data_IF_709486122506
#
_entry.id   IF_709486122506
#
_cell.length_a   1.000
_cell.length_b   1.000
_cell.length_c   1.000
_cell.angle_alpha   90.00
_cell.angle_beta   90.00
_cell.angle_gamma   90.00
#
_symmetry.space_group_name_H-M   'P 1'
#
loop_
_entity.id
_entity.type
_entity.pdbx_description
1 polymer ?
#
# COMPACT_ATOMS: atom_id res chain seq x y z
N UNK A 1 -13.45 -1.68 -13.96
CA UNK A 1 -12.19 -1.36 -12.25
C UNK A 1 -12.97 0.27 -11.55
N UNK A 2 -12.64 -0.63 -10.14
CA UNK A 2 -12.91 0.12 -8.91
C UNK A 2 -11.61 -0.40 -8.65
N UNK A 3 -11.16 1.13 -8.28
CA UNK A 3 -10.06 1.87 -7.58
C UNK A 3 -10.66 2.78 -6.65
N UNK A 4 -10.09 2.12 -5.12
CA UNK A 4 -10.26 3.02 -3.81
C UNK A 4 -9.29 3.76 -4.04
N UNK A 5 -8.70 4.57 -3.52
CA UNK A 5 -7.48 5.27 -3.52
C UNK A 5 -6.90 4.94 -2.00
N UNK A 6 -7.62 4.46 -1.17
CA UNK A 6 -7.32 4.89 0.26
C UNK A 6 -7.75 3.42 0.89
N UNK A 7 -8.12 2.21 0.49
CA UNK A 7 -8.15 1.20 1.01
C UNK A 7 -7.52 0.64 2.16
N UNK A 8 -5.79 1.01 1.75
CA UNK A 8 -5.23 0.31 3.30
C UNK A 8 -4.94 1.30 4.15
N UNK A 9 -4.75 2.51 3.64
CA UNK A 9 -4.52 3.38 4.92
C UNK A 9 -5.36 3.87 5.77
N UNK A 10 -6.68 3.57 5.51
CA UNK A 10 -8.25 3.45 6.45
C UNK A 10 -7.87 2.07 7.61
N UNK A 11 -8.01 1.26 6.72
CA UNK A 11 -7.66 -0.28 7.72
C UNK A 11 -6.51 0.07 9.07
N UNK A 12 -5.54 0.69 8.72
CA UNK A 12 -4.37 1.38 9.77
C UNK A 12 -5.08 2.52 10.43
N UNK A 13 -5.98 2.64 10.48
CA UNK A 13 -6.98 3.93 10.91
C UNK A 13 -6.94 5.28 10.59
N UNK A 14 -6.18 5.35 9.11
CA UNK A 14 -6.54 6.87 9.18
C UNK A 14 -7.98 7.77 8.35
N UNK A 15 -8.17 8.30 9.40
CA UNK A 15 -9.57 9.28 8.66
C UNK A 15 -9.92 9.31 7.18
N UNK A 16 -10.63 9.42 6.29
CA UNK A 16 -10.71 9.51 5.24
C UNK A 16 -11.94 10.50 4.86
N UNK A 17 -11.53 11.85 4.14
CA UNK A 17 -12.63 12.83 3.78
C UNK A 17 -13.42 12.41 2.46
N UNK A 18 -14.33 12.10 2.38
CA UNK A 18 -14.85 11.79 1.17
C UNK A 18 -15.95 12.63 0.47
N UNK A 19 -15.54 12.98 -1.05
CA UNK A 19 -16.12 13.81 -1.55
C UNK A 19 -17.20 13.33 -3.06
N UNK A 20 -17.87 14.28 -3.81
CA UNK A 20 -18.77 13.66 -4.68
C UNK A 20 -18.34 13.64 -5.92
N UNK A 21 -17.05 14.35 -6.42
CA UNK A 21 -16.85 14.79 -7.44
C UNK A 21 -15.04 14.25 -7.57
N UNK A 22 -14.20 14.14 -7.08
CA UNK A 22 -13.04 13.29 -6.46
C UNK A 22 -13.21 12.12 -5.70
N UNK A 23 -11.39 11.48 -6.37
CA UNK A 23 -11.21 10.55 -5.03
C UNK A 23 -11.50 10.90 -4.08
N UNK A 24 -11.59 9.91 -2.35
CA UNK A 24 -11.12 9.89 -1.46
C UNK A 24 -10.00 10.13 -0.91
N UNK A 25 -9.62 11.02 0.03
CA UNK A 25 -7.99 11.40 0.67
C UNK A 25 -8.21 11.41 1.73
N UNK A 26 -6.55 11.32 2.45
CA UNK A 26 -6.42 10.84 3.98
C UNK A 26 -6.75 12.72 4.81
N UNK A 27 -7.79 12.32 5.46
CA UNK A 27 -7.75 13.65 6.65
C UNK A 27 -6.71 14.18 6.68
N UNK A 28 -5.71 15.40 6.51
CA UNK A 28 -4.89 15.60 7.04
C UNK A 28 -4.95 16.83 8.88
N UNK A 29 -6.48 16.99 9.80
CA UNK A 29 -6.09 17.42 10.50
C UNK A 29 -6.37 15.67 11.58
N UNK A 30 -6.62 14.29 10.97
CA UNK A 30 -6.46 13.50 12.26
C UNK A 30 -5.54 12.43 11.47
N UNK A 31 -4.18 12.22 11.44
CA UNK A 31 -3.27 11.71 11.38
C UNK A 31 -2.70 10.34 12.15
N UNK A 32 -2.36 9.16 11.57
CA UNK A 32 -2.20 8.17 12.01
C UNK A 32 -0.67 8.73 12.83
N UNK A 33 0.07 9.17 11.78
CA UNK A 33 1.96 9.45 12.67
C UNK A 33 1.47 11.39 12.30
N UNK A 34 1.18 11.58 13.44
CA UNK A 34 1.34 12.87 13.43
C UNK A 34 2.67 13.83 13.93
N UNK A 35 3.74 13.32 14.47
CA UNK A 35 4.98 13.13 14.43
C UNK A 35 5.53 12.43 14.01
N UNK A 36 7.11 13.04 13.68
CA UNK A 36 8.28 12.48 13.42
C UNK A 36 8.64 10.98 14.36
N UNK A 37 8.15 11.22 15.85
CA UNK A 37 8.13 10.21 16.37
C UNK A 37 7.30 9.17 16.88
N UNK A 38 6.32 9.38 16.00
CA UNK A 38 5.49 8.05 16.37
C UNK A 38 5.18 7.12 14.85
N UNK A 39 5.86 7.08 14.13
CA UNK A 39 5.97 5.79 12.85
C UNK A 39 5.81 4.59 13.57
N UNK A 40 6.33 3.92 14.90
CA UNK A 40 6.27 2.67 15.50
C UNK A 40 5.17 3.04 15.82
N UNK A 41 4.27 3.95 15.89
CA UNK A 41 2.98 3.55 16.92
C UNK A 41 1.95 3.34 15.88
N UNK A 42 2.50 3.03 14.09
CA UNK A 42 1.36 2.48 13.13
C UNK A 42 1.04 1.40 13.78
N UNK A 43 -0.43 1.07 13.81
CA UNK A 43 -0.82 -0.42 14.30
C UNK A 43 -0.48 -1.42 13.19
N UNK A 44 -0.09 -2.60 13.86
CA UNK A 44 0.11 -3.56 12.89
C UNK A 44 -1.46 -4.58 13.51
N UNK A 45 -2.25 -4.07 12.04
CA UNK A 45 -3.37 -4.91 11.92
C UNK A 45 -3.56 -6.33 11.08
N UNK A 46 -4.40 -6.56 11.43
CA UNK A 46 -5.05 -8.03 10.71
C UNK A 46 -5.43 -7.88 9.44
N UNK A 47 -5.58 -8.38 8.21
CA UNK A 47 -5.96 -7.58 6.87
C UNK A 47 -7.54 -8.20 6.88
N UNK A 48 -7.52 -9.58 7.77
CA UNK A 48 -8.81 -10.35 7.31
C UNK A 48 -10.09 -9.32 8.38
N UNK A 49 -9.49 -8.55 9.31
CA UNK A 49 -10.14 -8.00 10.26
C UNK A 49 -10.58 -6.35 9.64
N UNK A 50 -9.45 -5.82 9.10
CA UNK A 50 -9.42 -4.63 8.12
C UNK A 50 -10.68 -4.62 7.51
N UNK A 51 -11.64 -3.64 7.68
CA UNK A 51 -12.72 -3.21 6.93
C UNK A 51 -12.69 -3.67 5.77
N UNK A 52 -12.21 -2.47 4.99
CA UNK A 52 -11.51 -2.01 3.74
C UNK A 52 -10.87 -3.12 2.91
N UNK A 53 -9.50 -4.10 3.36
CA UNK A 53 -8.66 -4.22 3.22
C UNK A 53 -9.55 -6.42 2.82
N UNK A 54 -10.54 -6.40 3.85
CA UNK A 54 -11.55 -7.89 3.93
C UNK A 54 -12.39 -7.45 2.51
N UNK A 55 -13.19 -5.89 2.45
CA UNK A 55 -14.10 -5.78 1.20
C UNK A 55 -12.97 -6.42 -0.08
N UNK A 56 -11.79 -5.75 -0.12
CA UNK A 56 -11.18 -6.02 -1.37
C UNK A 56 -10.82 -7.63 -1.94
N UNK A 57 -10.34 -8.24 -0.87
CA UNK A 57 -10.53 -9.64 -1.05
C UNK A 57 -11.43 -10.24 -0.95
N UNK A 58 -13.02 -9.98 -0.93
CA UNK A 58 -13.63 -10.73 -1.41
C UNK A 58 -14.03 -9.80 -2.68
N UNK A 59 -13.91 -9.05 -3.01
CA UNK A 59 -14.68 -8.60 -4.23
C UNK A 59 -13.85 -8.84 -5.18
N UNK A 60 -11.94 -9.62 -4.57
CA UNK A 60 -11.13 -10.23 -5.97
C UNK A 60 -11.98 -11.97 -6.10
N UNK A 61 -12.30 -12.26 -4.82
CA UNK A 61 -13.11 -13.06 -4.97
C UNK A 61 -13.99 -13.69 -5.82
N UNK A 62 -15.01 -12.69 -5.61
CA UNK A 62 -16.22 -12.54 -6.69
C UNK A 62 -15.55 -12.51 -8.49
N UNK A 63 -14.90 -11.72 -8.37
CA UNK A 63 -14.66 -11.48 -9.64
C UNK A 63 -13.64 -12.37 -10.54
N UNK A 64 -12.99 -13.49 -9.93
CA UNK A 64 -12.43 -14.77 -10.09
C UNK A 64 -13.65 -15.62 -10.38
N UNK A 65 -14.61 -15.65 -9.52
CA UNK A 65 -15.86 -16.70 -9.86
C UNK A 65 -16.29 -16.10 -11.04
N UNK A 66 -16.61 -15.08 -11.11
CA UNK A 66 -17.48 -14.48 -12.01
C UNK A 66 -16.95 -14.39 -13.87
N UNK A 67 -15.26 -14.54 -13.59
CA UNK A 67 -14.89 -14.06 -14.74
C UNK A 67 -14.39 -15.75 -15.43
N UNK A 68 -14.58 -16.57 -14.81
CA UNK A 68 -13.79 -18.08 -15.40
C UNK A 68 -12.91 -17.68 -15.22
N UNK A 69 -12.36 -18.18 -16.77
CA UNK A 69 -11.18 -18.06 -16.98
C UNK A 69 -10.55 -17.11 -18.59
N UNK A 70 -11.48 -16.43 -19.07
CA UNK A 70 -11.57 -15.32 -19.61
C UNK A 70 -10.55 -14.32 -19.83
N UNK A 71 -10.36 -13.50 -18.59
CA UNK A 71 -9.83 -12.35 -18.25
C UNK A 71 -8.86 -12.84 -17.21
N UNK A 72 -7.32 -12.38 -16.99
CA UNK A 72 -6.60 -12.06 -16.03
C UNK A 72 -7.64 -11.11 -14.79
N UNK A 73 -7.72 -11.05 -13.42
CA UNK A 73 -7.90 -10.58 -12.15
C UNK A 73 -7.12 -10.11 -11.83
N UNK A 74 -6.32 -8.95 -11.76
CA UNK A 74 -5.28 -8.20 -10.99
C UNK A 74 -6.11 -7.09 -9.92
N UNK A 75 -5.01 -7.22 -8.64
CA UNK A 75 -5.37 -6.93 -7.51
C UNK A 75 -4.30 -5.62 -7.54
N UNK A 76 -5.09 -4.49 -7.11
CA UNK A 76 -4.18 -2.98 -7.07
C UNK A 76 -3.69 -2.99 -5.76
N UNK A 77 -2.65 -2.65 -5.40
CA UNK A 77 -2.21 -2.43 -4.17
C UNK A 77 -0.70 -1.09 -3.90
N UNK A 78 -1.37 -0.36 -2.74
CA UNK A 78 0.04 0.86 -2.87
C UNK A 78 0.93 0.32 -2.75
N UNK A 79 2.17 0.68 -2.58
CA UNK A 79 3.77 0.40 -2.33
C UNK A 79 3.77 1.03 -0.83
N UNK A 80 4.84 0.15 0.47
CA UNK A 80 4.76 0.53 1.42
C UNK A 80 4.80 2.22 2.13
N UNK A 81 5.85 2.68 1.18
CA UNK A 81 5.86 4.25 1.51
C UNK A 81 4.82 5.27 0.98
N UNK A 82 4.27 5.09 -0.10
CA UNK A 82 3.00 5.45 -0.33
C UNK A 82 2.26 5.33 0.31
N UNK A 83 1.94 4.08 1.28
CA UNK A 83 0.99 4.02 2.47
C UNK A 83 1.22 4.91 3.82
N UNK A 84 2.36 4.39 4.04
CA UNK A 84 2.91 5.82 5.20
C UNK A 84 2.75 7.26 5.03
N UNK A 85 3.04 7.11 3.52
CA UNK A 85 2.71 9.01 3.21
C UNK A 85 1.28 9.62 3.32
N UNK A 86 0.38 8.74 3.22
CA UNK A 86 -1.30 8.41 3.82
C UNK A 86 -1.08 8.64 5.43
N UNK A 87 -0.73 7.83 6.14
CA UNK A 87 -0.72 8.03 7.54
C UNK A 87 -0.20 9.15 7.94
N UNK A 88 0.91 9.67 7.56
CA UNK A 88 1.69 10.72 7.91
C UNK A 88 1.54 12.01 7.18
N UNK A 89 1.04 12.13 6.23
CA UNK A 89 1.22 13.94 5.22
C UNK A 89 2.28 13.19 4.43
N UNK A 90 2.05 13.55 2.56
CA UNK A 90 3.17 13.56 1.94
C UNK A 90 4.30 14.45 2.11
N UNK A 91 3.77 15.74 2.74
CA UNK A 91 5.31 16.68 3.08
C UNK A 91 5.81 16.29 3.85
N UNK A 92 5.62 16.41 5.29
CA UNK A 92 6.11 15.92 6.38
C UNK A 92 7.05 14.16 5.99
N UNK A 93 6.39 13.42 5.79
CA UNK A 93 7.47 12.50 5.44
C UNK A 93 8.57 12.65 4.52
N UNK A 94 8.43 13.32 3.34
CA UNK A 94 9.67 14.12 2.85
C UNK A 94 10.32 14.16 3.49
N UNK A 95 10.13 15.46 4.49
CA UNK A 95 10.99 16.46 5.18
C UNK A 95 11.56 14.93 6.45
N UNK A 96 10.76 13.83 6.83
CA UNK A 96 11.57 12.99 7.56
C UNK A 96 12.17 12.05 7.12
N UNK A 97 12.61 11.83 5.68
CA UNK A 97 12.78 10.89 4.95
C UNK A 97 14.68 11.44 5.34
N UNK A 98 14.85 12.65 5.35
CA UNK A 98 16.28 13.42 5.60
C UNK A 98 16.19 13.67 7.14
N UNK A 99 15.29 13.89 7.83
CA UNK A 99 15.43 14.26 9.39
C UNK A 99 15.35 13.18 10.67
N UNK A 100 14.50 11.79 9.99
CA UNK A 100 14.12 11.16 10.83
C UNK A 100 14.20 9.70 10.29
N UNK A 101 15.07 9.34 9.11
CA UNK A 101 15.22 8.22 8.14
C UNK A 101 15.07 6.72 8.95
N UNK A 102 15.61 6.94 10.53
CA UNK A 102 14.93 5.27 10.87
C UNK A 102 13.97 5.25 11.60
N UNK A 103 13.09 5.96 11.45
CA UNK A 103 12.04 6.44 12.35
C UNK A 103 11.21 6.06 10.86
N UNK A 104 11.07 6.48 9.96
CA UNK A 104 10.57 6.22 8.73
C UNK A 104 10.34 4.88 8.06
N UNK A 105 11.64 4.13 8.26
CA UNK A 105 12.37 2.90 8.03
C UNK A 105 10.82 1.85 8.82
N UNK A 106 10.82 2.01 10.22
CA UNK A 106 9.82 1.28 11.16
C UNK A 106 8.48 1.57 10.80
N UNK A 107 8.34 2.84 10.26
CA UNK A 107 6.58 2.50 9.67
C UNK A 107 6.84 2.04 8.19
N UNK A 108 7.45 1.78 7.31
CA UNK A 108 7.90 1.42 6.23
C UNK A 108 7.63 -0.04 6.77
N UNK A 109 8.29 -0.42 7.72
CA UNK A 109 8.64 -1.82 7.95
C UNK A 109 7.47 -2.81 8.20
N UNK A 110 6.70 -2.04 9.12
CA UNK A 110 5.57 -2.44 9.88
C UNK A 110 4.23 -2.43 8.76
N UNK A 111 4.09 -1.62 7.96
CA UNK A 111 2.89 -1.30 7.03
C UNK A 111 3.67 -2.50 5.61
N UNK A 112 4.76 -2.75 5.36
CA UNK A 112 5.09 -4.06 4.41
C UNK A 112 5.10 -5.40 5.53
N UNK A 113 4.88 -6.15 6.43
CA UNK A 113 4.84 -6.93 7.64
C UNK A 113 3.27 -7.01 7.27
N UNK A 114 2.70 -6.09 6.98
CA UNK A 114 0.95 -6.18 6.98
C UNK A 114 0.57 -6.76 5.64
N UNK A 115 1.35 -5.70 4.69
CA UNK A 115 1.21 -6.14 3.35
C UNK A 115 1.33 -7.20 2.71
N UNK A 116 2.13 -7.97 3.18
CA UNK A 116 2.68 -9.29 3.07
C UNK A 116 1.26 -9.99 3.68
N UNK A 117 0.93 -9.98 4.61
CA UNK A 117 -0.16 -11.10 5.64
C UNK A 117 -1.46 -10.68 4.20
N UNK A 118 -1.63 -9.49 3.69
CA UNK A 118 -2.43 -9.46 2.74
C UNK A 118 -2.49 -9.69 1.72
N UNK A 119 -1.15 -9.72 1.12
CA UNK A 119 -1.06 -10.59 -0.04
C UNK A 119 -1.25 -12.25 -0.27
N UNK A 120 -1.18 -12.86 0.75
CA UNK A 120 -1.68 -13.68 1.29
C UNK A 120 -2.88 -14.44 0.91
N UNK A 121 -3.48 -13.47 1.53
CA UNK A 121 -5.65 -13.48 1.32
C UNK A 121 -5.45 -13.21 -0.52
N UNK A 122 -4.91 -12.32 -0.54
CA UNK A 122 -5.15 -11.57 -2.18
C UNK A 122 -4.71 -12.31 -3.17
N UNK A 123 -3.93 -13.44 -2.91
CA UNK A 123 -3.75 -14.30 -3.91
C UNK A 123 -4.42 -15.84 -3.23
N UNK A 124 -4.73 -16.02 -2.35
CA UNK A 124 -5.69 -17.29 -1.67
C UNK A 124 -7.39 -16.89 -2.43
N UNK A 125 -7.58 -15.67 -3.07
CA UNK A 125 -8.68 -15.83 -4.22
C UNK A 125 -8.69 -16.40 -5.61
N UNK A 126 -7.30 -16.53 -6.21
CA UNK A 126 -7.27 -17.23 -7.09
C UNK A 126 -7.30 -16.31 -8.44
N UNK A 127 -6.60 -14.81 -8.11
CA UNK A 127 -6.26 -14.09 -9.22
C UNK A 127 -4.88 -13.98 -9.31
N UNK A 128 -4.74 -13.64 -10.79
CA UNK A 128 -3.43 -13.68 -11.40
C UNK A 128 -2.53 -13.17 -11.48
N UNK A 129 -2.61 -11.77 -10.46
CA UNK A 129 -1.25 -10.71 -10.74
C UNK A 129 -1.80 -9.91 -9.32
N UNK A 130 -0.61 -9.13 -8.98
CA UNK A 130 -0.95 -7.92 -7.71
C UNK A 130 -0.40 -6.75 -8.71
N UNK A 131 -0.76 -5.79 -8.62
CA UNK A 131 -0.16 -4.49 -9.60
C UNK A 131 0.17 -3.76 -8.43
N UNK A 132 1.34 -3.14 -8.04
CA UNK A 132 1.85 -2.35 -7.07
C UNK A 132 1.39 -0.64 -8.01
N UNK A 133 1.23 -0.07 -7.03
CA UNK A 133 1.38 1.31 -6.89
C UNK A 133 2.78 1.68 -6.45
N UNK A 134 3.62 2.07 -7.33
CA UNK A 134 4.80 2.69 -6.07
C UNK A 134 5.11 4.21 -6.46
N UNK A 135 4.24 5.18 -5.93
CA UNK A 135 4.22 6.11 -5.93
C UNK A 135 5.10 7.51 -6.33
N UNK A 136 6.31 7.27 -5.30
CA UNK A 136 7.40 7.68 -5.31
C UNK A 136 8.78 6.99 -6.12
N UNK A 137 8.58 6.07 -7.06
CA UNK A 137 9.25 5.69 -7.58
C UNK A 137 10.01 5.95 -9.05
N UNK A 138 9.81 8.03 -9.04
CA UNK A 138 10.24 8.38 -10.20
C UNK A 138 11.31 8.98 -9.91
N UNK A 139 12.82 9.54 -10.53
CA UNK A 139 13.87 9.76 -10.57
C UNK A 139 13.42 12.01 -10.35
N UNK A 140 12.17 12.07 -10.73
CA UNK A 140 11.51 13.59 -11.03
C UNK A 140 11.15 13.46 -9.10
N UNK A 141 10.92 12.59 -8.27
CA UNK A 141 10.45 12.81 -7.06
C UNK A 141 12.01 12.34 -6.45
N UNK A 142 12.47 11.20 -6.13
CA UNK A 142 13.60 11.04 -5.53
C UNK A 142 14.72 10.21 -6.10
N UNK A 143 16.08 10.09 -5.58
CA UNK A 143 16.98 9.40 -6.21
C UNK A 143 16.77 7.77 -6.14
N UNK A 144 17.54 7.22 -7.25
CA UNK A 144 17.30 5.72 -7.08
C UNK A 144 17.52 4.83 -5.87
N UNK A 145 18.92 5.90 -5.12
CA UNK A 145 19.45 5.17 -4.21
C UNK A 145 18.36 5.22 -2.88
N UNK A 146 17.41 6.52 -3.03
CA UNK A 146 16.13 6.83 -1.44
C UNK A 146 15.23 5.85 -2.01
N UNK A 147 14.80 6.12 -3.67
CA UNK A 147 13.99 4.37 -3.48
C UNK A 147 14.27 3.29 -3.06
N UNK A 148 15.65 3.09 -3.63
CA UNK A 148 15.74 1.52 -2.86
C UNK A 148 16.15 1.09 -1.23
N UNK A 149 16.84 2.42 -0.66
CA UNK A 149 16.81 2.53 0.99
C UNK A 149 15.18 2.38 1.27
N UNK A 150 14.05 3.37 1.16
CA UNK A 150 13.00 3.35 1.62
C UNK A 150 11.80 2.78 1.47
N UNK A 151 11.75 2.19 -0.02
CA UNK A 151 10.85 1.06 -0.62
C UNK A 151 11.21 0.16 -1.21
N UNK A 152 12.30 -0.34 -2.47
CA UNK A 152 12.65 -0.65 -3.01
C UNK A 152 13.35 -1.98 -2.46
N UNK A 153 13.71 -2.03 -1.14
CA UNK A 153 14.35 -3.38 -0.50
C UNK A 153 12.37 -4.26 0.10
N UNK A 154 12.27 -3.18 0.32
CA UNK A 154 10.80 -4.13 1.32
C UNK A 154 9.97 -4.74 0.05
N UNK A 155 9.87 -3.69 -1.17
CA UNK A 155 9.01 -4.24 -2.52
C UNK A 155 9.72 -5.64 -2.74
N UNK A 156 10.84 -5.21 -2.92
CA UNK A 156 11.33 -7.03 -3.46
C UNK A 156 10.81 -8.34 -2.59
N UNK A 157 10.90 -8.00 -1.00
CA UNK A 157 10.43 -8.90 -0.05
C UNK A 157 8.70 -9.23 -0.78
N UNK A 158 8.38 -7.98 -0.60
CA UNK A 158 6.40 -7.97 -0.97
C UNK A 158 6.46 -8.73 -2.23
N UNK A 159 7.48 -8.56 -3.32
CA UNK A 159 7.00 -9.04 -4.51
C UNK A 159 7.17 -10.60 -4.91
N UNK A 160 7.99 -11.28 -3.73
CA UNK A 160 8.76 -12.53 -3.50
C UNK A 160 7.60 -13.07 -2.57
N UNK A 161 6.92 -12.61 -2.42
CA UNK A 161 5.87 -13.26 -1.32
C UNK A 161 4.93 -12.91 -2.67
N UNK A 162 4.49 -12.41 -3.30
CA UNK A 162 3.33 -12.65 -4.29
C UNK A 162 4.13 -13.37 -5.83
N UNK A 163 5.61 -13.69 -6.24
CA UNK A 163 5.89 -14.81 -6.60
C UNK A 163 5.46 -16.01 -6.45
N UNK A 164 5.74 -16.41 -4.69
CA UNK A 164 5.95 -17.53 -4.25
C UNK A 164 4.43 -18.03 -4.08
N UNK A 165 2.96 -17.54 -4.43
CA UNK A 165 1.95 -18.08 -4.65
C UNK A 165 1.65 -17.92 -6.14
N UNK A 166 2.56 -18.26 -7.12
CA UNK A 166 2.59 -18.30 -8.53
C UNK A 166 1.71 -16.77 -8.76
N UNK A 167 1.34 -16.27 -8.23
CA UNK A 167 0.69 -14.97 -9.44
C UNK A 167 1.98 -14.08 -9.82
N UNK A 168 1.68 -13.41 -10.95
CA UNK A 168 2.44 -12.21 -11.40
C UNK A 168 2.34 -11.16 -10.66
N UNK A 169 4.09 -10.11 -10.21
CA UNK A 169 3.99 -8.85 -10.22
C UNK A 169 3.91 -7.62 -11.44
N UNK A 170 2.96 -6.91 -10.96
CA UNK A 170 3.31 -5.69 -11.93
C UNK A 170 3.35 -4.21 -11.31
N UNK A 171 4.25 -3.60 -12.23
CA UNK A 171 4.93 -2.27 -11.13
C UNK A 171 4.00 -1.17 -11.70
N UNK A 172 3.10 -0.40 -11.01
CA UNK A 172 2.66 1.03 -11.67
C UNK A 172 3.70 1.94 -11.39
N UNK A 173 4.41 2.61 -12.02
CA UNK A 173 5.13 3.92 -11.60
C UNK A 173 4.89 5.28 -12.38
N UNK A 174 4.04 6.28 -11.45
CA UNK A 174 3.35 7.24 -12.22
C UNK A 174 4.61 8.59 -12.93
N UNK A 175 5.93 8.01 -12.89
CA UNK A 175 6.36 9.05 -13.65
C UNK A 175 7.95 8.07 -14.62
N UNK A 176 8.83 9.04 -14.52
CA UNK A 176 10.30 8.71 -15.18
C UNK A 176 11.36 8.09 -14.68
#
# INVERSE_FOLDING_TARGET
>A
TLVDLSVEAADFGQELLYFKDKAACPDPAQRVVPTEGDYDKIPRIDPAKGKRMSEHVELCRKLVKARGKDKPVVAFVFGPLGIVSMLRGQQEMFMDLYTAPDEVKKGVEIVSDVLCDWIDQLCATGIDAVMFDTLYASRSIMSAEMWDEFEGVYMTRIAERVRSHGCAVMIHNCGQ
#
